data_IF_982695463128
#
_entry.id   IF_982695463128
#
_cell.length_a   1.000
_cell.length_b   1.000
_cell.length_c   1.000
_cell.angle_alpha   90.00
_cell.angle_beta   90.00
_cell.angle_gamma   90.00
#
_symmetry.space_group_name_H-M   'P 1'
#
loop_
_entity.id
_entity.type
_entity.pdbx_description
1 polymer ?
#
# COMPACT_ATOMS: atom_id res chain seq x y z
N UNK A 1 -6.28 -15.72 28.86
CA UNK A 1 -6.55 -15.18 27.85
C UNK A 1 -6.83 -16.01 26.55
N UNK A 2 -7.75 -16.36 26.24
CA UNK A 2 -8.14 -17.41 24.72
C UNK A 2 -7.83 -16.45 23.61
N UNK A 3 -6.81 -15.98 22.93
CA UNK A 3 -6.59 -15.22 22.05
C UNK A 3 -7.32 -15.95 20.84
N UNK A 4 -8.74 -15.58 19.98
CA UNK A 4 -9.07 -16.15 19.04
C UNK A 4 -8.66 -16.18 18.23
N UNK A 5 -8.45 -17.48 17.25
CA UNK A 5 -6.88 -17.36 16.52
C UNK A 5 -8.14 -16.71 15.39
N UNK A 6 -7.93 -15.80 14.61
CA UNK A 6 -8.47 -14.90 13.24
C UNK A 6 -8.34 -16.13 12.45
N UNK A 7 -8.78 -17.19 11.99
CA UNK A 7 -8.64 -17.53 10.85
C UNK A 7 -8.95 -17.25 9.53
N UNK A 8 -8.14 -16.35 8.92
CA UNK A 8 -8.47 -15.92 7.42
C UNK A 8 -8.89 -17.17 6.34
N UNK A 9 -9.31 -17.02 5.41
CA UNK A 9 -9.59 -18.22 4.81
C UNK A 9 -8.32 -18.01 3.81
N UNK A 10 -8.03 -19.47 3.24
CA UNK A 10 -7.18 -19.83 2.70
C UNK A 10 -7.07 -19.20 1.17
N UNK A 11 -8.40 -18.87 0.26
CA UNK A 11 -8.82 -17.99 -0.39
C UNK A 11 -10.18 -17.23 -0.30
N UNK A 12 -9.86 -16.48 -1.08
CA UNK A 12 -10.89 -15.03 -1.21
C UNK A 12 -10.85 -14.53 -1.93
N UNK A 13 -12.19 -14.10 -2.69
CA UNK A 13 -12.75 -13.22 -3.46
C UNK A 13 -13.58 -12.30 -3.17
N UNK A 14 -13.77 -10.73 -3.47
CA UNK A 14 -14.42 -9.86 -3.16
C UNK A 14 -14.41 -8.61 -4.54
N UNK A 15 -15.35 -8.09 -4.37
CA UNK A 15 -15.32 -6.37 -5.43
C UNK A 15 -15.14 -5.42 -3.94
N UNK A 16 -14.25 -4.37 -4.18
CA UNK A 16 -14.40 -3.10 -3.46
C UNK A 16 -15.51 -2.22 -3.61
N UNK A 17 -15.82 -1.32 -3.03
CA UNK A 17 -16.82 -0.64 -3.16
C UNK A 17 -16.70 0.27 -4.36
N UNK A 18 -16.16 0.63 -5.02
CA UNK A 18 -15.11 1.58 -5.79
C UNK A 18 -15.63 0.05 -7.14
N UNK A 19 -15.86 -1.14 -6.94
CA UNK A 19 -15.76 -2.12 -7.99
C UNK A 19 -14.52 -3.03 -8.53
N UNK A 20 -13.42 -2.83 -8.18
CA UNK A 20 -12.33 -3.48 -8.41
C UNK A 20 -12.59 -4.92 -8.15
N UNK A 21 -11.93 -6.03 -8.76
CA UNK A 21 -12.22 -7.47 -8.09
C UNK A 21 -10.51 -7.64 -7.61
N UNK A 22 -11.03 -8.10 -6.43
CA UNK A 22 -9.59 -8.30 -5.64
C UNK A 22 -9.82 -10.22 -5.13
N UNK A 23 -8.74 -10.79 -5.88
CA UNK A 23 -8.36 -12.44 -5.50
C UNK A 23 -7.26 -12.19 -4.94
N UNK A 24 -7.44 -12.63 -3.48
CA UNK A 24 -6.11 -13.39 -2.48
C UNK A 24 -6.22 -14.43 -2.07
N UNK A 25 -4.83 -14.77 -1.78
CA UNK A 25 -4.75 -16.46 -1.48
C UNK A 25 -3.53 -15.89 -0.72
N UNK A 26 -4.21 -16.36 1.08
CA UNK A 26 -3.46 -16.92 2.42
C UNK A 26 -2.88 -17.73 2.49
N UNK A 27 -1.38 -17.76 2.75
CA UNK A 27 -0.71 -19.40 3.47
C UNK A 27 -0.07 -19.11 4.60
N UNK A 28 0.03 -19.74 5.62
CA UNK A 28 -0.14 -19.76 7.18
C UNK A 28 1.19 -20.70 7.33
N UNK A 29 1.85 -20.36 7.66
CA UNK A 29 3.63 -21.10 8.32
C UNK A 29 3.98 -21.15 9.34
N UNK A 30 4.55 -22.45 9.93
CA UNK A 30 4.36 -21.83 11.16
C UNK A 30 6.32 -22.03 11.49
N UNK A 31 6.50 -21.09 12.07
CA UNK A 31 8.34 -21.48 12.53
C UNK A 31 9.53 -21.15 11.47
N UNK A 32 9.22 -20.88 10.50
CA UNK A 32 10.15 -20.96 9.46
C UNK A 32 10.61 -19.80 9.10
N UNK A 33 11.84 -20.16 9.77
CA UNK A 33 13.37 -18.32 9.59
C UNK A 33 13.44 -18.17 8.33
N UNK A 34 13.57 -19.55 7.65
CA UNK A 34 14.04 -19.81 6.27
C UNK A 34 13.00 -18.28 5.32
N UNK A 35 11.86 -18.56 5.51
CA UNK A 35 10.90 -17.44 4.52
C UNK A 35 11.04 -16.78 4.44
N UNK A 36 11.72 -15.78 5.98
CA UNK A 36 12.22 -14.22 5.78
C UNK A 36 13.51 -14.16 4.87
N UNK A 37 13.89 -15.08 5.29
CA UNK A 37 15.97 -15.10 4.37
C UNK A 37 15.16 -14.82 2.53
N UNK A 38 14.47 -15.92 2.64
CA UNK A 38 14.18 -16.45 0.80
C UNK A 38 13.23 -14.73 0.46
N UNK A 39 12.70 -14.15 1.27
CA UNK A 39 12.23 -12.58 0.91
C UNK A 39 12.96 -11.83 0.78
N UNK A 40 14.17 -11.68 1.56
CA UNK A 40 15.28 -11.32 1.60
C UNK A 40 16.05 -10.91 0.22
N UNK A 41 16.55 -12.40 -0.11
CA UNK A 41 17.01 -12.59 -0.91
C UNK A 41 16.20 -12.13 -2.10
N UNK A 42 15.20 -12.67 -2.68
CA UNK A 42 14.51 -11.86 -3.37
C UNK A 42 14.22 -10.59 -3.62
N UNK A 43 14.75 -9.97 -2.73
CA UNK A 43 14.78 -8.50 -2.68
C UNK A 43 16.23 -8.05 -3.49
N UNK A 44 16.98 -8.44 -3.54
CA UNK A 44 17.84 -8.52 -4.62
C UNK A 44 17.74 -8.59 -5.81
N UNK A 45 16.92 -8.75 -6.47
CA UNK A 45 16.76 -8.89 -7.54
C UNK A 45 15.01 -8.43 -8.11
N UNK A 46 13.75 -8.04 -7.17
CA UNK A 46 12.72 -7.44 -7.09
C UNK A 46 13.07 -6.39 -6.61
N UNK A 47 11.85 -5.43 -6.76
CA UNK A 47 11.28 -4.40 -6.08
C UNK A 47 10.26 -4.72 -4.87
N UNK A 48 10.46 -4.60 -3.64
CA UNK A 48 9.46 -4.52 -2.29
C UNK A 48 10.40 -4.23 -1.18
N UNK A 49 10.00 -4.66 0.08
CA UNK A 49 10.48 -4.00 1.65
C UNK A 49 10.27 -5.04 2.08
N UNK A 50 11.42 -5.11 3.16
CA UNK A 50 11.19 -5.99 4.50
C UNK A 50 11.31 -4.70 5.81
N UNK A 51 10.53 -4.82 6.61
CA UNK A 51 10.74 -4.14 7.55
C UNK A 51 10.53 -5.10 8.65
N UNK A 52 11.29 -4.92 9.58
CA UNK A 52 11.84 -5.59 10.64
C UNK A 52 11.95 -5.19 12.36
N UNK A 53 10.88 -5.21 13.16
CA UNK A 53 10.98 -4.87 14.57
C UNK A 53 11.97 -5.10 15.33
N UNK A 54 13.30 -4.98 15.70
CA UNK A 54 14.14 -5.78 16.37
C UNK A 54 13.87 -5.40 18.09
N UNK A 55 12.57 -5.09 18.11
CA UNK A 55 12.37 -4.68 19.71
C UNK A 55 11.39 -4.89 20.06
N UNK A 56 11.62 -5.44 21.50
CA UNK A 56 10.19 -6.55 21.84
C UNK A 56 10.31 -6.28 23.61
N UNK A 57 9.11 -5.80 23.94
CA UNK A 57 8.81 -5.33 25.48
C UNK A 57 8.12 -6.57 26.07
N UNK A 58 8.49 -7.36 26.63
CA UNK A 58 6.69 -7.54 27.46
C UNK A 58 5.79 -7.18 27.89
N UNK A 59 4.66 -7.73 27.34
CA UNK A 59 3.68 -6.92 27.84
C UNK A 59 3.05 -5.89 26.82
N UNK A 60 4.28 -5.35 26.33
CA UNK A 60 3.61 -3.61 25.97
C UNK A 60 3.78 -4.40 24.36
N UNK A 61 5.16 -4.59 23.44
CA UNK A 61 5.48 -4.77 22.51
C UNK A 61 5.88 -5.93 22.15
N UNK A 62 5.31 -6.41 20.96
CA UNK A 62 5.06 -7.94 20.23
C UNK A 62 6.63 -7.51 18.82
N UNK A 63 7.46 -8.80 18.66
CA UNK A 63 8.30 -7.68 17.70
C UNK A 63 7.34 -8.90 16.29
N UNK A 64 7.43 -8.44 14.97
CA UNK A 64 6.90 -8.35 14.07
C UNK A 64 7.73 -8.00 12.70
N UNK A 65 7.76 -8.93 11.80
CA UNK A 65 8.26 -8.25 10.48
C UNK A 65 7.33 -8.35 9.71
N UNK A 66 7.38 -7.34 8.53
CA UNK A 66 6.59 -7.45 7.32
C UNK A 66 7.43 -6.74 6.27
N UNK A 67 6.78 -7.66 4.92
CA UNK A 67 7.76 -7.14 3.92
C UNK A 67 6.36 -7.53 2.52
N UNK A 68 7.04 -7.35 2.02
CA UNK A 68 6.54 -7.77 0.10
C UNK A 68 7.52 -7.74 -0.95
N UNK A 69 6.73 -8.33 -1.44
CA UNK A 69 7.86 -8.07 -3.01
C UNK A 69 6.85 -7.85 -4.02
N UNK A 70 7.32 -7.47 -5.31
CA UNK A 70 6.20 -7.15 -6.37
C UNK A 70 5.25 -6.03 -6.97
N UNK A 71 5.53 -5.29 -5.69
CA UNK A 71 4.46 -4.01 -5.46
C UNK A 71 3.97 -3.81 -7.35
N UNK A 72 2.59 -3.98 -6.99
CA UNK A 72 1.77 -3.11 -8.46
C UNK A 72 2.09 -1.88 -9.45
N UNK A 73 2.34 -0.80 -8.24
CA UNK A 73 2.11 0.39 -8.06
C UNK A 73 3.77 0.77 -7.54
N UNK A 74 4.75 2.59 -8.29
CA UNK A 74 5.19 2.84 -7.51
C UNK A 74 4.47 4.23 -7.23
N UNK A 75 4.09 4.73 -6.29
CA UNK A 75 3.68 6.60 -6.07
C UNK A 75 4.82 7.07 -5.74
N UNK A 76 5.44 8.34 -6.65
CA UNK A 76 6.60 9.41 -6.20
C UNK A 76 5.60 11.01 -5.99
N UNK A 77 6.43 11.34 -5.27
CA UNK A 77 5.49 12.88 -4.81
C UNK A 77 6.85 13.59 -4.15
N UNK A 78 7.05 15.01 -5.15
CA UNK A 78 7.57 16.10 -4.96
C UNK A 78 6.58 17.31 -5.07
N UNK A 79 6.57 17.72 -3.36
CA UNK A 79 5.62 19.12 -3.17
C UNK A 79 4.16 18.43 -2.88
N UNK A 80 3.23 19.33 -4.44
CA UNK A 80 1.95 18.91 -4.42
C UNK A 80 2.27 17.70 -5.83
N UNK A 81 3.33 17.67 -7.06
CA UNK A 81 3.20 17.01 -7.82
C UNK A 81 3.16 15.76 -7.26
N UNK A 82 2.51 14.85 -8.02
CA UNK A 82 2.51 13.09 -7.85
C UNK A 82 2.88 12.11 -9.54
N UNK A 83 3.64 11.14 -9.10
CA UNK A 83 3.07 10.47 -10.34
C UNK A 83 2.49 9.20 -9.85
N UNK A 84 2.03 8.12 -10.36
CA UNK A 84 1.99 6.64 -10.05
C UNK A 84 2.43 5.90 -11.41
N UNK A 85 3.04 4.60 -11.30
CA UNK A 85 3.91 4.27 -12.11
C UNK A 85 3.39 2.40 -12.09
N UNK A 86 2.64 1.95 -13.05
CA UNK A 86 2.29 0.61 -12.98
C UNK A 86 3.47 0.01 -13.17
N UNK A 87 4.00 -1.27 -11.97
CA UNK A 87 5.30 -1.75 -12.19
C UNK A 87 4.63 -3.53 -12.56
N UNK A 88 3.29 -3.45 -13.00
CA UNK A 88 3.35 -5.03 -13.44
C UNK A 88 1.29 -5.18 -13.98
N UNK A 89 1.14 -6.25 -14.38
CA UNK A 89 -0.05 -5.64 -15.14
C UNK A 89 -1.08 -5.22 -14.27
N UNK A 90 -1.56 -5.80 -12.91
CA UNK A 90 -2.30 -5.45 -11.40
C UNK A 90 -2.10 -4.17 -11.68
N UNK A 91 -0.76 -3.26 -11.46
CA UNK A 91 -0.87 -1.95 -11.86
C UNK A 91 -1.41 -1.35 -12.81
N UNK A 92 -1.27 -1.78 -14.09
CA UNK A 92 -2.35 -0.97 -14.93
C UNK A 92 -3.82 -1.12 -14.55
N UNK A 93 -4.84 -1.89 -14.45
CA UNK A 93 -5.85 -2.13 -13.83
C UNK A 93 -5.69 -1.01 -12.53
N UNK A 94 -4.87 -1.19 -11.68
CA UNK A 94 -5.06 -0.02 -10.52
C UNK A 94 -4.95 1.50 -11.36
N UNK A 95 -3.79 1.63 -12.36
CA UNK A 95 -3.84 2.90 -13.11
C UNK A 95 -5.15 3.38 -13.97
N UNK A 96 -5.65 2.69 -14.37
CA UNK A 96 -7.48 2.74 -14.95
C UNK A 96 -7.96 2.87 -13.99
N UNK A 97 -8.13 2.30 -13.12
CA UNK A 97 -9.27 2.46 -11.65
C UNK A 97 -9.09 4.12 -10.84
N UNK A 98 -7.82 4.11 -11.02
CA UNK A 98 -7.64 5.68 -10.03
C UNK A 98 -7.67 6.58 -10.89
N UNK A 99 -7.22 6.79 -12.45
CA UNK A 99 -7.44 8.02 -12.99
C UNK A 99 -9.07 8.29 -13.26
N UNK A 100 -10.23 7.03 -12.74
CA UNK A 100 -11.01 7.85 -13.24
C UNK A 100 -11.36 8.06 -11.48
N UNK A 101 -11.07 7.95 -10.41
CA UNK A 101 -11.68 8.17 -8.76
C UNK A 101 -10.85 9.50 -9.01
N UNK A 102 -9.57 10.09 -9.59
CA UNK A 102 -8.51 11.05 -9.31
C UNK A 102 -9.45 12.32 -9.96
N UNK A 103 -10.19 12.17 -11.02
CA UNK A 103 -10.50 12.91 -11.66
C UNK A 103 -11.57 13.99 -10.70
N UNK A 104 -12.14 12.96 -10.02
CA UNK A 104 -13.65 13.59 -8.99
C UNK A 104 -12.66 14.17 -7.41
N UNK A 105 -11.24 14.30 -7.18
CA UNK A 105 -10.55 14.75 -6.32
C UNK A 105 -9.90 15.81 -6.61
N UNK A 106 -9.53 16.22 -5.62
CA UNK A 106 -9.12 17.98 -5.67
C UNK A 106 -7.27 17.93 -6.76
N UNK A 107 -7.48 17.57 -7.73
CA UNK A 107 -5.98 16.97 -8.39
C UNK A 107 -6.02 17.62 -9.64
N UNK A 108 -5.08 17.88 -10.47
CA UNK A 108 -5.33 18.13 -11.81
C UNK A 108 -4.36 17.03 -12.64
N UNK A 109 -4.96 16.35 -13.45
CA UNK A 109 -4.46 15.23 -13.90
C UNK A 109 -3.10 15.77 -14.96
N UNK A 110 -2.36 15.66 -15.37
CA UNK A 110 -1.45 16.28 -16.33
C UNK A 110 -0.78 15.72 -17.21
N UNK A 111 -0.98 13.48 -16.94
CA UNK A 111 -0.47 12.70 -17.68
C UNK A 111 -1.49 11.97 -17.68
N UNK A 112 -2.01 10.60 -18.64
CA UNK A 112 -2.82 9.15 -18.07
C UNK A 112 -2.73 8.28 -19.14
N UNK A 113 -1.84 7.73 -19.13
CA UNK A 113 -1.72 6.57 -20.03
C UNK A 113 -1.99 5.47 -19.29
N UNK A 114 -2.19 3.94 -19.96
CA UNK A 114 -2.25 2.85 -19.17
C UNK A 114 -1.30 2.31 -18.02
N UNK A 115 0.10 2.88 -18.41
CA UNK A 115 0.97 2.41 -17.20
C UNK A 115 1.73 4.00 -16.54
N UNK A 116 1.13 4.78 -16.78
CA UNK A 116 1.52 6.47 -15.97
C UNK A 116 0.31 7.22 -15.59
N UNK A 117 0.00 7.72 -14.32
CA UNK A 117 -1.04 8.88 -14.04
C UNK A 117 0.00 9.84 -13.37
N UNK A 118 0.09 10.90 -13.72
CA UNK A 118 0.45 12.13 -13.04
C UNK A 118 -0.47 13.09 -12.96
N UNK A 119 0.15 14.03 -12.17
CA UNK A 119 -0.58 15.44 -11.73
C UNK A 119 -0.11 16.07 -10.44
N UNK A 120 -0.70 17.30 -10.74
CA UNK A 120 -0.81 18.13 -9.36
C UNK A 120 -2.09 18.00 -8.25
N UNK A 121 -1.41 18.22 -6.98
CA UNK A 121 -3.24 18.36 -5.97
C UNK A 121 -2.93 19.88 -5.94
N UNK A 122 -4.29 20.14 -6.01
CA UNK A 122 -4.59 21.29 -5.78
C UNK A 122 -4.86 21.46 -4.03
N UNK A 123 -3.85 22.23 -3.62
CA UNK A 123 -4.50 22.47 -1.68
C UNK A 123 -5.82 23.76 -2.10
N UNK A 124 -6.74 22.83 -0.78
CA UNK A 124 -7.48 23.64 -0.53
C UNK A 124 -6.96 24.72 0.29
N UNK A 125 -7.42 25.80 0.23
CA UNK A 125 -7.20 26.80 1.17
C UNK A 125 -7.12 26.43 2.69
N UNK A 126 -5.70 26.81 3.40
CA UNK A 126 -5.36 26.64 4.70
C UNK A 126 -6.75 26.80 5.23
N UNK A 127 -7.19 25.83 6.23
CA UNK A 127 -7.57 26.30 7.52
C UNK A 127 -7.12 27.74 8.33
N UNK A 128 -8.27 28.76 8.08
CA UNK A 128 -7.52 30.02 8.47
C UNK A 128 -7.40 30.00 10.34
N UNK A 129 -7.90 28.89 10.85
CA UNK A 129 -7.56 28.52 12.39
C UNK A 129 -6.71 27.89 12.46
N UNK A 130 -5.37 28.24 13.74
CA UNK A 130 -4.77 27.47 14.00
C UNK A 130 -5.17 26.40 14.85
N UNK A 131 -6.06 26.31 15.31
CA UNK A 131 -6.62 24.56 16.40
C UNK A 131 -7.40 23.95 15.38
N UNK A 132 -6.91 24.29 14.55
CA UNK A 132 -7.18 23.15 13.06
C UNK A 132 -6.01 22.65 12.82
N UNK A 133 -5.11 23.18 12.75
CA UNK A 133 -3.49 22.64 12.52
C UNK A 133 -2.83 21.94 13.64
N UNK A 134 -3.66 21.99 14.75
CA UNK A 134 -3.14 21.31 15.95
C UNK A 134 -3.73 19.75 15.96
N UNK A 135 -5.00 19.53 14.96
CA UNK A 135 -5.94 18.26 15.64
C UNK A 135 -5.58 17.70 14.41
N UNK A 136 -4.67 18.04 13.42
CA UNK A 136 -4.15 16.99 12.60
C UNK A 136 -2.65 16.67 12.16
N UNK A 137 -1.97 17.09 13.46
CA UNK A 137 -0.40 16.47 13.75
C UNK A 137 -0.30 14.91 14.57
#
# INVERSE_FOLDING_TARGET
MNRTAFSLPEHSEYRTSGGLAISRTVEQFTGDAKRLDDLIELLDRRRGVVLSSGTTVPGRYESFDLGFADPPLVLETVGSDFSLTALNARGEVLIAFLGDVLREACVVISERTPTRLAGHIIRGAAPVEEDQRTRRA
#
